data_IF_753922084586
#
_entry.id   IF_753922084586
#
_cell.length_a   1.000
_cell.length_b   1.000
_cell.length_c   1.000
_cell.angle_alpha   90.00
_cell.angle_beta   90.00
_cell.angle_gamma   90.00
#
_symmetry.space_group_name_H-M   'P 1'
#
loop_
_entity.id
_entity.type
_entity.pdbx_description
1 polymer ?
#
# COMPACT_ATOMS: atom_id res chain seq x y z
N UNK A 1 -7.07 -9.99 -5.06
CA UNK A 1 -5.98 -8.87 -4.95
C UNK A 1 -5.79 -8.23 -6.06
N UNK A 2 -4.90 -8.67 -7.06
CA UNK A 2 -4.42 -8.61 -8.31
C UNK A 2 -5.17 -7.23 -8.96
N UNK A 3 -6.85 -7.73 -9.39
CA UNK A 3 -7.90 -6.66 -9.88
C UNK A 3 -8.21 -5.36 -8.79
N UNK A 4 -7.88 -5.69 -7.49
CA UNK A 4 -8.18 -4.80 -6.36
C UNK A 4 -6.57 -4.02 -6.44
N UNK A 5 -5.69 -4.03 -6.82
CA UNK A 5 -4.19 -3.06 -7.14
C UNK A 5 -4.40 -2.39 -7.91
N UNK A 6 -5.17 -3.01 -9.05
CA UNK A 6 -5.38 -2.40 -10.10
C UNK A 6 -6.08 -1.24 -10.51
N UNK A 7 -7.05 -1.21 -9.94
CA UNK A 7 -8.35 -0.63 -9.29
C UNK A 7 -7.83 0.69 -8.21
N UNK A 8 -7.63 0.33 -7.10
CA UNK A 8 -7.28 1.45 -6.39
C UNK A 8 -5.84 2.41 -7.26
N UNK A 9 -4.69 1.62 -7.85
CA UNK A 9 -3.49 2.33 -8.28
C UNK A 9 -4.03 3.36 -9.32
N UNK A 10 -4.99 2.67 -10.30
CA UNK A 10 -5.64 3.49 -11.67
C UNK A 10 -6.93 4.78 -11.00
N UNK A 11 -7.61 4.37 -9.61
CA UNK A 11 -8.39 5.73 -9.28
C UNK A 11 -7.53 6.58 -8.42
N UNK A 12 -6.04 6.32 -7.82
CA UNK A 12 -5.00 7.61 -7.69
C UNK A 12 -4.59 8.55 -8.57
N UNK A 13 -4.31 7.41 -10.42
CA UNK A 13 -4.05 8.24 -11.05
C UNK A 13 -5.00 8.86 -11.86
N UNK A 14 -5.79 9.05 -12.36
CA UNK A 14 -6.94 9.24 -12.71
C UNK A 14 -7.36 10.80 -11.52
N UNK A 15 -7.24 10.61 -10.51
CA UNK A 15 -7.54 11.40 -8.84
C UNK A 15 -6.64 12.93 -9.48
N UNK A 16 -4.91 12.44 -9.44
CA UNK A 16 -4.37 13.10 -9.99
C UNK A 16 -4.08 13.99 -11.24
N UNK A 17 -5.06 13.29 -12.29
CA UNK A 17 -4.83 14.04 -13.47
C UNK A 17 -6.18 14.85 -13.31
N UNK A 18 -7.67 14.48 -12.13
CA UNK A 18 -8.53 15.33 -12.22
C UNK A 18 -8.47 16.60 -11.86
N UNK A 19 -7.27 16.70 -10.83
CA UNK A 19 -7.01 17.26 -9.88
C UNK A 19 -6.03 18.49 -11.17
N UNK A 20 -5.64 18.12 -12.29
CA UNK A 20 -4.72 19.43 -13.13
C UNK A 20 -3.50 18.92 -12.93
N UNK A 21 -2.98 18.06 -12.15
CA UNK A 21 -1.35 17.17 -11.79
C UNK A 21 -0.87 17.05 -13.65
N UNK A 22 0.30 17.23 -13.40
CA UNK A 22 1.45 16.72 -14.35
C UNK A 22 1.17 15.27 -14.35
N UNK A 23 1.19 14.24 -15.28
CA UNK A 23 1.20 13.10 -15.81
C UNK A 23 2.60 12.14 -15.03
N UNK A 24 3.51 13.03 -14.62
CA UNK A 24 4.55 13.06 -13.97
C UNK A 24 4.72 12.39 -12.75
N UNK A 25 3.02 13.64 -12.11
CA UNK A 25 3.08 13.44 -10.83
C UNK A 25 1.75 12.47 -10.89
N UNK A 26 0.61 12.08 -11.56
CA UNK A 26 0.01 11.08 -11.53
C UNK A 26 0.78 9.63 -11.56
N UNK A 27 1.92 9.44 -12.03
CA UNK A 27 2.71 8.15 -12.40
C UNK A 27 3.45 8.43 -10.46
N UNK A 28 3.91 9.26 -10.57
CA UNK A 28 4.90 9.30 -8.72
C UNK A 28 3.51 8.65 -7.92
N UNK A 29 2.51 9.30 -8.12
CA UNK A 29 1.20 8.63 -6.79
C UNK A 29 0.66 7.27 -7.37
N UNK A 30 0.60 6.39 -8.66
CA UNK A 30 0.84 5.19 -8.72
C UNK A 30 1.13 4.60 -8.03
N UNK A 31 2.60 4.76 -8.43
CA UNK A 31 3.69 4.40 -7.83
C UNK A 31 3.74 4.20 -6.55
N UNK A 32 3.71 4.96 -5.78
CA UNK A 32 3.47 5.01 -4.30
C UNK A 32 2.52 4.12 -4.10
N UNK A 33 1.02 4.37 -4.67
CA UNK A 33 -0.03 3.75 -4.45
C UNK A 33 0.11 2.14 -4.45
N UNK A 34 1.19 1.88 -5.40
CA UNK A 34 1.63 0.35 -5.76
C UNK A 34 2.34 -0.30 -4.96
N UNK A 35 2.86 0.32 -4.29
CA UNK A 35 4.53 -0.11 -2.98
C UNK A 35 3.20 -0.15 -1.61
N UNK A 36 2.58 0.86 -1.91
CA UNK A 36 1.67 0.60 -0.52
C UNK A 36 0.69 -0.50 -0.18
N UNK A 37 -0.01 -0.60 -1.35
CA UNK A 37 -0.59 -1.99 -1.67
C UNK A 37 0.39 -3.08 -1.68
N UNK A 38 1.45 -3.24 -2.00
CA UNK A 38 2.61 -4.32 -1.56
C UNK A 38 2.62 -4.99 -0.41
N UNK A 39 2.60 -3.66 0.63
CA UNK A 39 2.82 -3.32 2.05
C UNK A 39 1.25 -4.06 2.64
N UNK A 40 0.35 -3.82 2.17
CA UNK A 40 -0.84 -4.62 3.41
C UNK A 40 -1.23 -5.73 2.44
N UNK A 41 -0.76 -5.88 1.40
CA UNK A 41 -0.03 -7.72 1.13
C UNK A 41 0.42 -8.30 2.00
N UNK A 42 1.55 -7.94 2.09
CA UNK A 42 2.76 -8.52 2.63
C UNK A 42 2.37 -8.81 4.51
N UNK A 43 1.57 -7.83 4.83
CA UNK A 43 0.60 -7.84 6.07
C UNK A 43 -0.33 -8.90 5.96
N UNK A 44 -1.12 -8.71 5.21
CA UNK A 44 -2.39 -9.64 4.87
C UNK A 44 -1.86 -11.76 4.79
N UNK A 45 -1.00 -11.28 3.83
CA UNK A 45 -0.31 -12.67 3.75
C UNK A 45 -0.09 -13.13 5.14
N UNK A 46 0.87 -12.08 5.79
CA UNK A 46 1.38 -12.68 7.04
C UNK A 46 0.55 -13.12 7.90
N UNK A 47 -0.58 -12.58 8.09
CA UNK A 47 -2.09 -12.68 9.38
C UNK A 47 -2.76 -13.76 8.57
N UNK A 48 -2.35 -14.70 7.45
CA UNK A 48 -2.66 -15.79 7.54
C UNK A 48 -3.25 -16.83 8.68
N UNK A 49 -1.89 -16.85 8.97
CA UNK A 49 -1.58 -17.46 10.55
C UNK A 49 -1.43 -17.33 11.68
N UNK A 50 -1.93 -15.99 11.96
CA UNK A 50 -2.35 -15.06 13.27
C UNK A 50 -3.28 -14.43 13.21
N UNK A 51 -4.09 -14.25 13.60
CA UNK A 51 -5.30 -13.09 14.63
C UNK A 51 -4.98 -11.30 14.28
N UNK A 52 -5.39 -11.07 13.46
CA UNK A 52 -4.82 -9.02 13.02
C UNK A 52 -5.10 -8.56 14.33
N UNK A 53 -5.08 -8.92 15.43
CA UNK A 53 -5.84 -7.99 16.49
C UNK A 53 -4.85 -8.54 17.77
N UNK A 54 -3.61 -9.24 17.69
CA UNK A 54 -2.98 -10.24 18.51
C UNK A 54 -1.95 -8.65 19.40
N UNK A 55 -1.80 -8.21 20.28
CA UNK A 55 -0.61 -7.32 20.74
C UNK A 55 0.31 -7.40 20.21
N UNK A 56 1.07 -8.65 20.17
CA UNK A 56 2.60 -9.25 19.33
C UNK A 56 2.65 -8.74 18.20
N UNK A 57 1.53 -7.94 17.01
CA UNK A 57 2.17 -6.98 16.61
C UNK A 57 3.21 -6.15 16.50
N UNK A 58 3.46 -5.57 17.43
CA UNK A 58 4.82 -4.75 17.95
C UNK A 58 6.05 -5.73 18.40
N UNK A 59 5.79 -6.70 19.27
CA UNK A 59 6.68 -7.43 19.80
C UNK A 59 7.15 -8.71 19.55
N UNK A 60 6.10 -9.12 18.84
CA UNK A 60 6.56 -10.93 18.65
C UNK A 60 7.11 -11.38 17.57
N UNK A 61 7.33 -9.94 16.48
CA UNK A 61 8.30 -10.24 15.18
C UNK A 61 9.41 -9.23 14.47
N UNK A 62 9.66 -8.41 14.75
CA UNK A 62 11.11 -7.60 14.66
C UNK A 62 10.94 -7.70 12.87
N UNK A 63 10.75 -8.21 12.45
CA UNK A 63 11.30 -8.73 10.77
C UNK A 63 10.39 -7.86 10.12
N UNK A 64 8.79 -8.30 10.47
CA UNK A 64 8.02 -7.13 9.81
C UNK A 64 7.92 -5.73 10.12
N UNK A 65 7.97 -5.26 11.31
CA UNK A 65 8.06 -4.01 11.00
C UNK A 65 9.45 -3.21 11.08
N UNK A 66 10.66 -4.15 10.99
CA UNK A 66 12.13 -3.85 10.54
C UNK A 66 11.48 -3.65 8.44
N UNK A 67 10.64 -4.43 8.11
CA UNK A 67 10.55 -4.78 6.35
C UNK A 67 9.56 -3.37 6.20
N UNK A 68 8.62 -3.09 7.00
CA UNK A 68 7.76 -1.59 6.93
C UNK A 68 8.62 -0.01 7.04
N UNK A 69 9.44 -0.59 8.07
CA UNK A 69 10.32 0.99 7.94
C UNK A 69 11.33 0.65 7.16
N UNK A 70 11.88 0.00 6.70
CA UNK A 70 12.60 -0.36 5.24
C UNK A 70 11.90 0.38 4.10
N UNK A 71 10.56 -0.34 3.64
CA UNK A 71 9.80 0.20 2.81
C UNK A 71 9.51 1.68 2.95
N UNK A 72 9.11 2.24 4.01
CA UNK A 72 8.91 3.65 3.98
C UNK A 72 10.05 4.08 3.95
N UNK A 73 10.91 4.06 4.56
CA UNK A 73 12.40 4.63 4.36
C UNK A 73 12.74 4.90 2.97
N UNK A 74 12.72 3.73 1.94
CA UNK A 74 12.63 3.37 0.74
C UNK A 74 11.76 4.35 -0.12
N UNK A 75 10.74 4.23 0.33
CA UNK A 75 9.50 5.05 -0.19
C UNK A 75 9.77 6.56 -0.31
N UNK A 76 10.32 7.35 0.99
CA UNK A 76 10.72 8.44 1.27
C UNK A 76 11.67 8.56 -0.05
N UNK A 77 13.00 7.89 0.45
CA UNK A 77 14.08 7.66 -0.95
C UNK A 77 13.93 8.13 -2.25
N UNK A 78 12.60 7.01 -2.53
CA UNK A 78 12.29 7.27 -4.11
C UNK A 78 11.51 8.80 -4.35
N UNK A 79 10.24 9.37 -3.24
CA UNK A 79 9.91 10.47 -3.35
C UNK A 79 10.46 11.50 -3.59
N UNK A 80 11.61 11.52 -2.77
CA UNK A 80 12.39 13.24 -2.19
C UNK A 80 13.96 12.81 -2.53
N UNK A 81 14.79 11.69 -3.05
CA UNK A 81 16.35 11.81 -3.61
C UNK A 81 15.68 12.02 -4.77
N UNK A 82 16.76 13.47 -5.03
CA UNK A 82 16.91 14.46 -6.43
C UNK A 82 17.32 13.29 -7.69
N UNK A 83 18.52 12.10 -7.09
CA UNK A 83 19.04 11.34 -8.39
C UNK A 83 17.73 10.40 -8.74
N UNK A 84 16.70 9.47 -7.84
CA UNK A 84 15.84 9.07 -8.30
C UNK A 84 14.57 9.90 -9.07
N UNK A 85 14.21 11.16 -8.20
CA UNK A 85 13.76 12.05 -9.07
C UNK A 85 13.70 12.28 -11.23
N UNK A 86 15.34 12.77 -11.18
CA UNK A 86 15.69 12.71 -12.28
C UNK A 86 15.79 11.29 -13.07
N UNK A 87 15.95 10.47 -12.37
CA UNK A 87 15.95 8.90 -13.66
C UNK A 87 14.51 8.70 -13.65
N UNK A 88 13.66 8.56 -12.69
CA UNK A 88 12.28 8.09 -12.81
C UNK A 88 11.47 8.86 -13.19
N UNK A 89 11.63 10.64 -13.26
CA UNK A 89 10.77 11.70 -13.52
C UNK A 89 9.80 11.55 -12.35
N UNK A 90 9.98 11.49 -11.18
CA UNK A 90 9.11 11.90 -9.80
C UNK A 90 9.41 13.07 -9.97
N UNK A 91 8.07 13.49 -9.14
CA UNK A 91 7.42 14.75 -8.42
C UNK A 91 7.34 14.57 -7.06
N UNK A 92 7.62 15.06 -6.40
CA UNK A 92 6.88 15.87 -5.02
C UNK A 92 5.53 15.66 -4.65
N UNK A 93 5.23 14.28 -4.27
CA UNK A 93 3.14 14.26 -3.84
C UNK A 93 3.43 15.30 -2.80
N UNK A 94 1.96 16.20 -2.90
CA UNK A 94 1.92 17.06 -1.85
C UNK A 94 0.67 15.75 -0.83
N UNK A 95 0.59 17.02 0.37
CA UNK A 95 -0.38 16.29 1.40
C UNK A 95 -1.68 15.20 1.01
N UNK A 96 -1.95 15.71 0.52
CA UNK A 96 -3.59 15.36 -0.24
C UNK A 96 -3.50 14.01 -1.36
N UNK A 97 -2.29 14.01 -1.91
CA UNK A 97 -1.66 13.05 -2.44
C UNK A 97 -1.44 11.77 -1.41
N UNK A 98 -0.90 11.81 -0.37
CA UNK A 98 -0.29 11.24 0.34
C UNK A 98 -2.09 10.56 1.04
N UNK A 99 -2.67 11.66 1.65
CA UNK A 99 -4.24 11.11 2.65
C UNK A 99 -4.82 10.55 1.35
N UNK A 100 -4.47 10.31 0.25
CA UNK A 100 -5.53 9.67 -0.67
C UNK A 100 -4.91 8.15 -1.03
N UNK A 101 -3.39 7.80 -0.98
CA UNK A 101 -2.75 6.96 -1.49
C UNK A 101 -2.87 6.17 -0.02
N UNK A 102 -2.91 6.67 1.40
CA UNK A 102 -3.20 6.13 2.65
C UNK A 102 -4.46 5.73 2.93
N UNK A 103 -5.60 6.64 2.60
CA UNK A 103 -6.73 6.03 2.81
C UNK A 103 -7.57 4.64 1.55
N UNK A 104 -6.71 4.88 -0.20
CA UNK A 104 -7.46 3.82 -0.19
C UNK A 104 -6.29 2.26 0.13
N UNK A 105 -4.98 2.67 0.33
CA UNK A 105 -4.16 1.79 1.21
C UNK A 105 -4.97 0.94 2.48
N UNK A 106 -5.56 1.51 3.26
CA UNK A 106 -6.21 1.33 4.17
C UNK A 106 -7.88 0.84 3.82
N UNK A 107 -8.07 1.36 2.98
CA UNK A 107 -9.56 0.53 2.34
C UNK A 107 -9.68 -0.60 1.68
N UNK A 108 -8.04 -0.56 0.97
CA UNK A 108 -7.93 -2.39 0.73
C UNK A 108 -7.25 -2.98 1.73
N UNK A 109 -6.72 -2.74 2.69
CA UNK A 109 -6.51 -3.93 4.11
C UNK A 109 -7.98 -4.52 4.66
N UNK A 110 -9.24 -3.69 4.67
CA UNK A 110 -10.25 -3.95 5.33
C UNK A 110 -10.85 -4.86 4.34
N UNK A 111 -10.69 -4.47 2.91
CA UNK A 111 -11.61 -5.49 2.22
C UNK A 111 -10.61 -6.68 2.41
N UNK A 112 -9.67 -7.05 2.20
CA UNK A 112 -8.70 -7.83 1.96
C UNK A 112 -8.81 -8.85 3.30
N UNK A 113 -8.82 -8.24 4.39
CA UNK A 113 -9.11 -8.46 5.99
C UNK A 113 -10.71 -9.15 6.07
N UNK A 114 -11.61 -8.78 5.29
CA UNK A 114 -12.91 -8.69 5.78
C UNK A 114 -13.07 -9.75 4.30
N UNK A 115 -12.63 -10.58 3.23
CA UNK A 115 -12.80 -11.30 2.48
C UNK A 115 -11.87 -12.89 3.50
N UNK A 116 -10.59 -12.61 3.58
CA UNK A 116 -10.32 -13.40 5.04
C UNK A 116 -11.08 -13.63 6.36
N UNK A 117 -12.09 -12.96 6.83
CA UNK A 117 -13.08 -12.93 7.87
C UNK A 117 -14.38 -14.13 7.65
N UNK A 118 -14.60 -13.82 5.85
CA UNK A 118 -15.72 -14.40 5.72
C UNK A 118 -15.13 -16.02 5.32
N UNK A 119 -14.02 -16.08 4.86
CA UNK A 119 -13.47 -17.27 4.56
C UNK A 119 -13.16 -18.25 5.33
N UNK A 120 -12.81 -17.58 7.21
CA UNK A 120 -12.88 -18.35 8.26
C UNK A 120 -14.14 -18.60 8.53
N UNK A 121 -14.95 -17.47 8.28
CA UNK A 121 -16.44 -18.00 8.92
C UNK A 121 -17.44 -19.66 7.96
N UNK A 122 -16.86 -19.38 6.35
CA UNK A 122 -17.25 -20.33 6.05
C UNK A 122 -16.53 -21.51 5.56
N UNK A 123 -15.03 -21.73 6.90
CA UNK A 123 -15.01 -23.02 7.23
C UNK A 123 -14.63 -23.58 5.55
N UNK A 124 -14.14 -23.08 4.87
CA UNK A 124 -13.16 -23.85 3.76
C UNK A 124 -11.94 -24.09 4.46
N UNK A 125 -11.88 -24.99 5.13
CA UNK A 125 -10.23 -25.43 5.09
C UNK A 125 -10.00 -25.92 3.51
N UNK A 126 -9.23 -24.84 2.99
CA UNK A 126 -8.26 -25.47 1.98
C UNK A 126 -7.00 -26.24 2.92
N UNK A 127 -7.49 -27.62 2.14
CA UNK A 127 -6.75 -28.52 2.29
C UNK A 127 -5.13 -28.32 2.03
#
# INVERSE_FOLDING_TARGET
VSLLMVLVTFAVFEWELARGNSIDTARTAAVNMLVVGELVYLFNVRFFTATAFDRTLFTGNTVASAMALILIALQLLFTYAPTLQHVFQTTALDAASWALIVALGLAKFLVVEAEKWILRRNRIRSL
#
